data_IF_091376605901
#
_entry.id   IF_091376605901
#
_cell.length_a   1.000
_cell.length_b   1.000
_cell.length_c   1.000
_cell.angle_alpha   90.00
_cell.angle_beta   90.00
_cell.angle_gamma   90.00
#
_symmetry.space_group_name_H-M   'P 1'
#
loop_
_entity.id
_entity.type
_entity.pdbx_description
1 polymer ?
#
# COMPACT_ATOMS: atom_id res chain seq x y z
N UNK A 1 -4.67 -0.43 31.09
CA UNK A 1 -3.95 -0.47 30.60
C UNK A 1 -3.58 -1.58 30.38
N UNK A 2 -3.21 -2.03 28.88
CA UNK A 2 -3.56 -1.45 27.76
C UNK A 2 -4.37 -1.89 27.08
N UNK A 3 -4.89 -1.27 25.43
CA UNK A 3 -5.20 -2.62 24.62
C UNK A 3 -3.70 -3.46 23.87
N UNK A 4 -4.08 -4.29 24.08
CA UNK A 4 -2.93 -5.30 23.28
C UNK A 4 -3.44 -5.36 22.00
N UNK A 5 -2.53 -4.31 21.23
CA UNK A 5 -2.91 -4.52 19.74
C UNK A 5 -1.93 -6.02 19.36
N UNK A 6 -3.00 -6.71 19.26
CA UNK A 6 -2.91 -8.22 19.37
C UNK A 6 -2.82 -8.49 17.39
N UNK A 7 -1.73 -7.44 16.76
CA UNK A 7 -1.46 -7.82 15.56
C UNK A 7 -0.39 -8.52 15.31
N UNK A 8 -1.38 -10.21 15.86
CA UNK A 8 -1.33 -12.04 15.30
C UNK A 8 -1.83 -10.99 13.93
N UNK A 9 -0.66 -11.32 13.10
CA UNK A 9 -0.72 -10.94 11.64
C UNK A 9 -0.39 -12.31 10.90
N UNK A 10 -1.71 -13.68 11.38
CA UNK A 10 -1.70 -14.20 10.66
C UNK A 10 -2.80 -13.46 9.09
N UNK A 11 -1.90 -13.05 8.17
CA UNK A 11 -2.92 -12.48 6.69
C UNK A 11 -3.24 -14.79 6.32
N UNK A 12 -4.67 -14.34 6.26
CA UNK A 12 -5.33 -15.40 6.00
C UNK A 12 -4.39 -15.82 4.89
N UNK A 13 -4.79 -17.05 3.94
CA UNK A 13 -4.06 -16.96 2.50
C UNK A 13 -5.13 -16.28 1.45
N UNK A 14 -6.34 -15.87 1.63
CA UNK A 14 -7.42 -15.17 0.93
C UNK A 14 -6.84 -14.06 1.14
N UNK A 15 -6.48 -13.63 2.23
CA UNK A 15 -5.97 -11.81 2.25
C UNK A 15 -4.75 -11.49 1.75
N UNK A 16 -3.76 -12.36 1.79
CA UNK A 16 -2.09 -12.56 0.70
C UNK A 16 -2.82 -12.51 -0.59
N UNK A 17 -3.57 -13.28 -1.09
CA UNK A 17 -4.99 -13.37 -2.60
C UNK A 17 -4.93 -12.10 -2.62
N UNK A 18 -5.93 -11.50 -2.05
CA UNK A 18 -6.42 -10.19 -2.45
C UNK A 18 -5.12 -9.09 -2.42
N UNK A 19 -4.27 -8.99 -1.11
CA UNK A 19 -2.80 -8.12 -1.21
C UNK A 19 -2.18 -8.52 -2.75
N UNK A 20 -2.08 -9.59 -3.02
CA UNK A 20 -1.35 -9.63 -4.22
C UNK A 20 -2.00 -9.58 -5.93
N UNK A 21 -3.43 -9.50 -5.60
CA UNK A 21 -4.23 -9.00 -7.10
C UNK A 21 -3.87 -7.35 -6.95
N UNK A 22 -4.15 -6.82 -6.11
CA UNK A 22 -4.45 -5.35 -5.62
C UNK A 22 -2.55 -5.10 -6.39
N UNK A 23 -1.64 -5.39 -5.90
CA UNK A 23 -0.45 -5.22 -6.32
C UNK A 23 -0.01 -5.16 -7.62
N UNK A 24 -0.78 -6.65 -7.88
CA UNK A 24 -0.43 -6.35 -9.59
C UNK A 24 -1.16 -5.35 -10.39
N UNK A 25 -2.34 -5.03 -10.20
CA UNK A 25 -3.36 -3.95 -10.63
C UNK A 25 -2.76 -2.46 -10.50
N UNK A 26 -1.88 -2.48 -9.66
CA UNK A 26 -0.92 -1.13 -9.55
C UNK A 26 -0.14 -0.96 -10.48
N UNK A 27 0.77 -2.65 -10.54
CA UNK A 27 1.89 -2.48 -11.20
C UNK A 27 1.44 -2.19 -12.79
N UNK A 28 0.38 -3.05 -12.91
CA UNK A 28 -0.68 -3.05 -14.65
C UNK A 28 -0.85 -1.62 -14.72
N UNK A 29 -1.40 -0.57 -13.61
CA UNK A 29 -2.03 0.66 -13.89
C UNK A 29 -0.79 1.16 -14.14
N UNK A 30 0.02 1.07 -13.59
CA UNK A 30 1.51 2.09 -13.97
C UNK A 30 2.72 1.70 -14.54
N UNK A 31 2.42 0.93 -15.27
CA UNK A 31 3.28 0.08 -16.42
C UNK A 31 4.79 -0.32 -15.45
N UNK A 32 4.64 -0.40 -14.13
CA UNK A 32 6.20 -0.54 -13.51
C UNK A 32 6.03 -2.52 -13.71
N UNK A 33 7.13 -2.69 -13.82
CA UNK A 33 7.44 -3.87 -14.01
C UNK A 33 7.67 -4.96 -12.54
N UNK A 34 6.98 -6.26 -11.80
CA UNK A 34 6.72 -6.47 -10.68
C UNK A 34 8.18 -6.95 -10.08
N UNK A 35 9.37 -7.05 -10.89
CA UNK A 35 10.55 -6.94 -10.49
C UNK A 35 11.35 -5.78 -10.68
N UNK A 36 11.19 -4.86 -9.40
CA UNK A 36 11.57 -3.62 -9.64
C UNK A 36 12.13 -2.78 -7.72
N UNK A 37 12.69 -1.96 -7.64
CA UNK A 37 12.98 -0.97 -6.55
C UNK A 37 11.47 -0.39 -5.90
N UNK A 38 10.34 0.18 -7.14
CA UNK A 38 9.48 0.84 -7.23
C UNK A 38 8.31 -0.46 -7.19
N UNK A 39 8.31 -1.85 -7.12
CA UNK A 39 7.24 -2.50 -7.01
C UNK A 39 7.78 -3.10 -5.55
N UNK A 40 8.81 -3.25 -5.13
CA UNK A 40 9.37 -3.17 -3.44
C UNK A 40 8.31 -2.17 -2.63
N UNK A 41 8.83 -1.15 -2.83
CA UNK A 41 8.23 -0.27 -2.35
C UNK A 41 6.70 0.02 -2.31
N UNK A 42 5.99 -0.54 -3.41
CA UNK A 42 4.43 -0.66 -3.40
C UNK A 42 4.38 -1.67 -2.71
N UNK A 43 4.72 -2.70 -2.54
CA UNK A 43 4.46 -3.45 -2.10
C UNK A 43 4.82 -3.23 -0.29
N UNK A 44 5.43 -2.74 0.17
CA UNK A 44 5.70 -2.77 1.40
C UNK A 44 4.93 -1.86 1.90
N UNK A 45 4.98 -0.88 1.37
CA UNK A 45 3.74 0.32 1.31
C UNK A 45 2.42 -0.37 1.46
N UNK A 46 1.54 -1.39 0.52
CA UNK A 46 0.49 -1.85 0.37
C UNK A 46 0.39 -2.70 1.88
N UNK A 47 0.95 -3.19 2.23
CA UNK A 47 1.03 -4.28 3.58
C UNK A 47 1.03 -3.30 5.00
N UNK A 48 2.30 -2.55 5.07
CA UNK A 48 1.80 -1.51 5.76
C UNK A 48 0.83 -0.80 5.97
N UNK A 49 -0.20 -0.10 5.02
CA UNK A 49 -1.38 0.52 4.96
C UNK A 49 -2.25 -0.55 5.12
N UNK A 50 -2.01 -2.06 5.26
CA UNK A 50 -3.19 -3.03 5.64
C UNK A 50 -2.96 -3.20 6.93
N UNK A 51 -2.05 -3.37 7.13
CA UNK A 51 -1.47 -3.42 8.75
C UNK A 51 -2.16 -2.48 9.52
N UNK A 52 -2.13 -1.12 9.01
CA UNK A 52 -2.88 0.05 9.70
C UNK A 52 -4.42 -0.12 10.21
N UNK A 53 -4.97 -1.43 9.56
CA UNK A 53 -6.35 -1.57 9.25
C UNK A 53 -7.34 -1.00 8.22
N UNK A 54 -6.89 -0.21 7.09
CA UNK A 54 -7.29 -0.20 5.97
C UNK A 54 -7.71 -1.36 5.20
N UNK A 55 -8.45 -1.83 4.88
CA UNK A 55 -9.02 -2.92 4.18
C UNK A 55 -9.55 -2.78 2.42
N UNK A 56 -10.03 -1.72 2.48
CA UNK A 56 -10.29 -0.56 1.38
C UNK A 56 -9.26 -0.84 0.17
N UNK A 57 -9.42 -2.14 -0.97
CA UNK A 57 -8.96 -2.20 -1.86
C UNK A 57 -8.59 -0.52 -2.65
N UNK A 58 -9.52 0.16 -2.81
CA UNK A 58 -9.63 1.99 -3.36
C UNK A 58 -8.60 1.94 -2.39
N UNK A 59 -8.67 2.57 -1.49
CA UNK A 59 -7.69 3.48 -0.73
C UNK A 59 -5.93 2.58 -0.33
N UNK A 60 -6.36 1.39 -0.31
CA UNK A 60 -5.09 0.63 -0.51
C UNK A 60 -4.04 1.00 -1.96
N UNK A 61 -4.54 1.39 -2.75
CA UNK A 61 -4.43 1.55 -4.33
C UNK A 61 -3.67 2.88 -4.17
N UNK A 62 -4.55 3.56 -3.67
CA UNK A 62 -4.60 5.32 -3.65
C UNK A 62 -2.95 5.56 -2.64
N UNK A 63 -2.58 4.80 -1.91
CA UNK A 63 -2.18 5.09 -0.63
C UNK A 63 -0.89 4.76 -0.38
N UNK A 64 -0.31 3.58 -1.72
CA UNK A 64 0.24 2.74 -1.84
C UNK A 64 0.89 3.68 -3.35
N UNK A 65 0.23 4.46 -4.07
CA UNK A 65 0.76 4.88 -4.90
C UNK A 65 1.27 6.68 -5.09
N UNK A 66 0.34 6.84 -3.92
CA UNK A 66 0.99 8.43 -3.38
C UNK A 66 2.37 8.35 -2.18
N UNK A 67 3.68 8.18 -3.59
CA UNK A 67 4.39 8.64 -2.91
C UNK A 67 5.10 9.69 -3.37
N UNK A 68 4.21 10.85 -1.75
CA UNK A 68 4.91 12.66 -1.99
C UNK A 68 5.25 13.32 -3.36
N UNK A 69 4.56 13.43 -3.96
CA UNK A 69 4.71 14.35 -5.14
C UNK A 69 3.82 15.28 -5.93
N UNK A 70 2.74 16.14 -4.14
CA UNK A 70 1.39 16.90 -5.06
C UNK A 70 1.64 17.90 -3.64
N UNK A 71 2.81 18.72 -3.37
CA UNK A 71 2.74 19.74 -2.72
C UNK A 71 3.53 20.49 -3.92
N UNK A 72 2.62 21.03 -4.21
CA UNK A 72 2.51 22.48 -5.04
C UNK A 72 2.95 23.46 -3.96
N UNK A 73 4.17 23.51 -3.84
CA UNK A 73 4.95 24.64 -2.66
C UNK A 73 4.37 26.18 -3.24
N UNK A 74 3.68 26.73 -2.64
CA UNK A 74 2.79 28.09 -2.70
C UNK A 74 4.30 29.28 -2.46
N UNK A 75 4.65 29.49 -3.58
CA UNK A 75 5.63 30.72 -3.69
C UNK A 75 5.19 31.94 -3.25
N UNK A 76 5.48 32.37 -1.99
CA UNK A 76 4.91 34.17 -2.46
C UNK A 76 5.52 35.05 -3.02
N UNK A 77 4.47 35.80 -3.01
CA UNK A 77 4.49 37.18 -3.80
C UNK A 77 5.02 38.57 -2.77
#
# INVERSE_FOLDING_TARGET
MLPSRDWRCTFSPTEVDLLHSIFEQILEEKGVASSGEKANEIAARLISVYQSGVRDVEMLKKLSIRSSSDDPRPTPH
#
